data_IF_020525398213
#
_entry.id   IF_020525398213
#
_cell.length_a   1.000
_cell.length_b   1.000
_cell.length_c   1.000
_cell.angle_alpha   90.00
_cell.angle_beta   90.00
_cell.angle_gamma   90.00
#
_symmetry.space_group_name_H-M   'P 1'
#
loop_
_entity.id
_entity.type
_entity.pdbx_description
1 polymer ?
#
# COMPACT_ATOMS: atom_id res chain seq x y z
N UNK A 1 -17.27 25.20 -29.75
CA UNK A 1 -16.52 26.35 -28.43
C UNK A 1 -16.30 26.35 -27.06
N UNK A 2 -15.93 25.10 -26.82
CA UNK A 2 -15.98 25.08 -24.79
C UNK A 2 -14.86 24.52 -24.40
N UNK A 3 -13.46 24.72 -25.17
CA UNK A 3 -12.50 23.72 -25.14
C UNK A 3 -10.99 24.49 -24.71
N UNK A 4 -11.35 25.44 -24.28
CA UNK A 4 -10.40 26.46 -23.91
C UNK A 4 -10.00 27.37 -22.54
N UNK A 5 -11.25 26.36 -21.42
CA UNK A 5 -11.13 27.06 -19.94
C UNK A 5 -10.05 26.49 -19.27
N UNK A 6 -10.06 25.16 -19.80
CA UNK A 6 -9.25 24.00 -18.27
C UNK A 6 -8.37 24.45 -18.30
N UNK A 7 -6.97 24.80 -19.26
CA UNK A 7 -5.90 24.86 -19.18
C UNK A 7 -5.25 26.22 -18.35
N UNK A 8 -5.86 26.83 -18.43
CA UNK A 8 -5.42 28.64 -17.73
C UNK A 8 -5.73 28.38 -15.71
N UNK A 9 -6.44 27.51 -15.61
CA UNK A 9 -6.26 27.29 -14.05
C UNK A 9 -5.20 26.10 -13.34
N UNK A 10 -4.72 25.46 -14.36
CA UNK A 10 -3.86 24.69 -13.75
C UNK A 10 -2.31 25.47 -13.30
N UNK A 11 -2.08 26.33 -14.34
CA UNK A 11 -0.75 26.97 -14.41
C UNK A 11 -0.76 28.45 -13.33
N UNK A 12 -2.13 28.51 -12.99
CA UNK A 12 -1.85 29.90 -11.61
C UNK A 12 -1.82 29.41 -10.74
N UNK A 13 -1.87 27.82 -10.15
CA UNK A 13 -1.19 26.97 -8.93
C UNK A 13 -0.07 27.01 -8.34
N UNK A 14 1.00 27.13 -9.52
CA UNK A 14 2.14 26.92 -9.38
C UNK A 14 3.52 28.30 -9.06
N UNK A 15 2.71 29.16 -8.55
CA UNK A 15 2.70 30.57 -8.10
C UNK A 15 2.85 31.05 -7.04
N UNK A 16 1.93 29.98 -5.89
CA UNK A 16 1.89 30.20 -4.51
C UNK A 16 2.66 29.66 -4.00
N UNK A 17 3.52 28.80 -3.55
CA UNK A 17 4.45 28.18 -3.15
C UNK A 17 3.90 27.10 -2.15
N UNK A 18 2.40 26.63 -2.26
CA UNK A 18 1.26 25.96 -2.24
C UNK A 18 1.49 24.54 -2.71
N UNK A 19 2.60 23.33 -1.79
CA UNK A 19 2.39 22.31 -2.08
C UNK A 19 1.12 21.36 -2.45
N UNK A 20 0.90 21.29 -3.60
CA UNK A 20 -0.61 20.57 -3.92
C UNK A 20 -0.22 18.75 -3.21
N UNK A 21 -0.78 18.99 -2.17
CA UNK A 21 -1.01 17.87 -1.28
C UNK A 21 -2.13 17.14 -2.55
N UNK A 22 -1.46 16.46 -3.31
CA UNK A 22 -1.99 15.45 -4.10
C UNK A 22 -3.08 14.32 -2.96
N UNK A 23 -4.36 13.96 -3.41
CA UNK A 23 -5.38 13.47 -2.57
C UNK A 23 -4.60 11.61 -2.23
N UNK A 24 -4.19 11.86 -1.15
CA UNK A 24 -3.65 10.50 0.10
C UNK A 24 -3.88 9.58 -1.21
N UNK A 25 -3.11 8.21 -1.85
CA UNK A 25 -3.35 7.31 -3.04
C UNK A 25 -4.38 6.12 -2.22
N UNK A 26 -5.67 6.12 -2.34
CA UNK A 26 -6.24 4.92 -1.55
C UNK A 26 -6.16 3.84 -2.26
N UNK A 27 -6.22 2.71 -2.01
CA UNK A 27 -5.52 1.96 -2.70
C UNK A 27 -7.21 1.10 -2.74
N UNK A 28 -8.06 1.15 -2.24
CA UNK A 28 -9.35 0.71 -2.24
C UNK A 28 -10.18 1.23 -3.91
N UNK A 29 -9.25 2.14 -4.64
CA UNK A 29 -9.32 2.87 -6.13
C UNK A 29 -8.63 2.41 -6.52
N UNK A 30 -7.34 1.36 -6.82
CA UNK A 30 -6.50 1.07 -7.54
C UNK A 30 -6.49 -0.65 -7.71
N UNK A 31 -5.48 -0.63 -8.48
CA UNK A 31 -5.42 -1.87 -9.47
C UNK A 31 -4.16 -2.08 -9.32
N UNK A 32 -3.40 -3.53 -8.71
CA UNK A 32 -1.83 -4.10 -8.45
C UNK A 32 -1.76 -4.63 -10.22
N UNK A 33 -1.09 -4.50 -11.08
CA UNK A 33 -0.82 -5.05 -12.04
C UNK A 33 1.25 -5.11 -12.27
N UNK A 34 1.35 -6.46 -12.38
CA UNK A 34 2.82 -6.67 -12.00
C UNK A 34 3.86 -5.21 -11.36
N UNK A 35 2.92 -5.90 -9.88
CA UNK A 35 4.00 -4.78 -8.50
C UNK A 35 3.66 -3.25 -8.83
N UNK A 36 2.84 -3.01 -9.46
CA UNK A 36 2.69 -1.27 -9.88
C UNK A 36 0.87 -1.33 -9.99
N UNK A 37 0.83 -0.52 -9.34
CA UNK A 37 -0.48 0.29 -9.01
C UNK A 37 -1.30 1.48 -9.79
N UNK A 38 -1.98 0.82 -10.61
CA UNK A 38 -3.15 1.46 -11.48
C UNK A 38 -4.28 2.56 -10.61
N UNK A 39 -4.64 3.83 -11.62
CA UNK A 39 -6.22 3.79 -10.68
C UNK A 39 -7.35 3.37 -11.72
N UNK A 40 -7.84 2.43 -11.09
CA UNK A 40 -9.14 1.77 -11.51
C UNK A 40 -9.96 2.72 -12.86
N UNK A 41 -9.81 3.67 -12.79
CA UNK A 41 -10.82 4.33 -14.32
C UNK A 41 -10.05 4.63 -15.08
N UNK A 42 -8.68 5.81 -14.82
CA UNK A 42 -8.16 6.15 -15.63
C UNK A 42 -6.59 5.20 -16.11
N UNK A 43 -6.38 3.90 -15.33
CA UNK A 43 -5.38 3.10 -15.92
C UNK A 43 -3.74 4.39 -15.67
N UNK A 44 -3.66 4.85 -15.00
CA UNK A 44 -3.12 5.72 -14.91
C UNK A 44 -2.16 5.01 -13.23
N UNK A 45 -0.75 5.26 -13.76
CA UNK A 45 0.21 4.48 -13.03
C UNK A 45 0.11 5.63 -11.38
N UNK A 46 0.13 4.82 -10.54
CA UNK A 46 0.49 5.94 -9.28
C UNK A 46 1.86 5.59 -8.99
N UNK A 47 2.40 6.51 -7.96
CA UNK A 47 3.77 6.41 -6.74
C UNK A 47 3.72 7.11 -5.90
N UNK A 48 4.22 6.73 -4.65
CA UNK A 48 4.21 7.36 -3.14
C UNK A 48 3.66 6.92 -2.27
N UNK A 49 2.97 7.73 -1.60
CA UNK A 49 2.63 6.32 0.27
C UNK A 49 1.12 6.15 -0.65
N UNK A 50 1.04 4.73 -0.29
CA UNK A 50 -0.41 4.60 -0.28
C UNK A 50 -1.05 3.91 1.19
N UNK A 51 -2.73 4.35 1.20
CA UNK A 51 -3.09 4.25 2.22
C UNK A 51 -4.47 3.12 1.90
N UNK A 52 -5.26 2.88 2.75
CA UNK A 52 -6.45 2.30 2.77
C UNK A 52 -7.08 2.68 4.44
N UNK A 53 -8.77 3.16 3.68
CA UNK A 53 -9.76 3.81 4.19
C UNK A 53 -10.41 2.22 4.50
N UNK A 54 -11.22 2.53 5.67
CA UNK A 54 -11.80 1.50 6.24
C UNK A 54 -13.37 1.54 6.26
N UNK A 55 -13.67 2.60 6.25
CA UNK A 55 -15.09 3.37 6.64
C UNK A 55 -15.78 4.62 5.55
N UNK A 56 -14.42 4.42 3.97
CA UNK A 56 -14.83 5.78 3.32
C UNK A 56 -13.94 6.87 3.87
N UNK A 57 -13.65 7.14 4.95
CA UNK A 57 -13.64 8.58 5.95
C UNK A 57 -12.26 8.46 5.91
N UNK A 58 -11.53 9.64 6.25
CA UNK A 58 -10.06 10.01 5.92
C UNK A 58 -9.67 10.04 7.49
N UNK A 59 -10.42 10.18 8.26
CA UNK A 59 -10.28 9.90 9.60
C UNK A 59 -9.85 8.27 10.23
N UNK A 60 -10.19 7.16 9.54
CA UNK A 60 -10.07 5.67 9.87
C UNK A 60 -9.31 5.60 8.66
N UNK A 61 -7.99 5.88 8.70
CA UNK A 61 -7.02 5.59 7.48
C UNK A 61 -5.66 5.23 7.69
N UNK A 62 -5.24 3.97 7.02
CA UNK A 62 -4.04 3.64 7.30
C UNK A 62 -3.23 3.56 6.70
N UNK A 63 -1.76 3.94 7.01
CA UNK A 63 -0.39 3.80 5.67
C UNK A 63 -0.59 2.43 5.70
N UNK A 64 -0.41 1.67 4.07
CA UNK A 64 -0.48 0.13 3.44
C UNK A 64 1.20 0.38 2.98
N UNK A 65 1.55 1.33 1.97
CA UNK A 65 3.57 1.50 1.88
C UNK A 65 3.69 2.53 1.19
N UNK A 66 4.72 2.28 0.30
CA UNK A 66 5.28 3.25 -0.81
C UNK A 66 5.56 2.38 -1.74
N UNK A 67 5.33 2.94 -2.87
CA UNK A 67 5.81 2.22 -4.05
C UNK A 67 6.16 3.60 -4.97
N UNK A 68 7.01 2.95 -5.42
CA UNK A 68 7.74 3.59 -6.62
C UNK A 68 8.14 3.43 -7.92
N UNK A 69 8.38 4.11 -8.56
CA UNK A 69 8.69 3.55 -10.35
C UNK A 69 9.37 1.90 -10.69
N UNK A 70 10.01 1.51 -9.54
CA UNK A 70 10.49 0.35 -9.07
C UNK A 70 9.74 -0.69 -8.50
N UNK A 71 8.34 -0.84 -8.26
CA UNK A 71 7.47 -1.31 -7.19
C UNK A 71 7.41 -1.08 -6.03
N UNK A 72 6.96 -1.64 -5.21
CA UNK A 72 6.73 -1.96 -3.63
C UNK A 72 8.61 -1.41 -2.94
N UNK A 73 8.32 -0.79 -2.51
CA UNK A 73 9.79 0.05 -1.49
C UNK A 73 8.97 0.30 0.00
N UNK A 74 10.06 -0.64 1.03
CA UNK A 74 10.07 -0.48 2.24
C UNK A 74 9.40 -0.97 3.06
N UNK A 75 8.43 -0.86 4.18
CA UNK A 75 7.26 -1.32 5.07
C UNK A 75 6.33 -1.54 4.50
N UNK A 76 5.31 -2.30 4.77
CA UNK A 76 4.64 -2.53 3.93
C UNK A 76 3.64 -3.57 4.82
N UNK A 77 2.14 -2.82 5.15
CA UNK A 77 1.32 -3.69 5.99
C UNK A 77 0.23 -4.06 5.58
N UNK A 78 -0.36 -4.91 5.20
CA UNK A 78 -1.98 -5.33 4.70
C UNK A 78 -2.73 -5.38 6.01
N UNK A 79 -4.22 -4.98 5.87
CA UNK A 79 -5.31 -4.93 6.54
C UNK A 79 -6.48 -5.89 6.62
N UNK A 80 -6.88 -6.89 7.56
CA UNK A 80 -8.63 -7.13 7.61
C UNK A 80 -9.41 -6.08 7.37
N UNK A 81 -10.63 -6.39 6.93
CA UNK A 81 -11.54 -5.55 7.00
C UNK A 81 -11.92 -4.83 8.05
N UNK A 82 -11.61 -5.75 9.13
CA UNK A 82 -12.14 -4.99 10.24
C UNK A 82 -10.77 -4.42 11.47
N UNK A 83 -9.93 -3.65 10.35
CA UNK A 83 -9.41 -2.87 11.09
C UNK A 83 -8.00 -3.69 11.45
N UNK A 84 -7.66 -5.00 11.77
CA UNK A 84 -6.50 -5.51 11.86
C UNK A 84 -5.59 -5.90 11.55
N UNK A 85 -4.29 -5.61 11.74
CA UNK A 85 -3.00 -6.31 10.81
C UNK A 85 -3.39 -7.76 9.86
N UNK A 86 -3.02 -7.88 8.64
CA UNK A 86 -3.14 -8.87 8.08
C UNK A 86 -2.01 -9.91 7.90
N UNK A 87 -0.93 -8.58 7.46
CA UNK A 87 0.45 -9.01 7.15
C UNK A 87 1.01 -7.70 7.29
N UNK A 88 2.43 -7.23 7.48
CA UNK A 88 3.21 -6.50 7.99
C UNK A 88 4.90 -7.35 7.82
N UNK A 89 5.62 -6.80 6.69
CA UNK A 89 7.24 -6.85 6.28
C UNK A 89 7.89 -5.43 5.36
N UNK A 90 8.60 -6.44 4.67
CA UNK A 90 9.41 -5.20 3.84
C UNK A 90 9.28 -5.09 2.62
N UNK A 91 9.22 -4.94 1.41
CA UNK A 91 10.15 -4.58 0.08
C UNK A 91 11.16 -3.82 0.04
N UNK A 92 12.24 -4.29 -0.75
CA UNK A 92 13.17 -3.85 -1.55
C UNK A 92 13.23 -4.37 -3.39
N UNK A 93 12.94 -2.85 -3.84
CA UNK A 93 12.33 -2.93 -5.46
C UNK A 93 11.67 -3.90 -5.92
N UNK A 94 10.28 -4.12 -4.98
CA UNK A 94 9.22 -4.90 -4.98
C UNK A 94 9.36 -6.40 -5.16
N UNK A 95 10.56 -7.04 -4.70
CA UNK A 95 10.80 -8.30 -3.82
C UNK A 95 11.11 -8.26 -2.18
N UNK A 96 9.79 -9.03 -1.33
CA UNK A 96 10.04 -9.15 -0.40
C UNK A 96 11.12 -9.52 0.49
N UNK A 97 11.91 -8.85 1.74
CA UNK A 97 12.69 -9.04 2.43
C UNK A 97 12.55 -9.30 3.93
N UNK A 98 13.71 -9.57 4.23
CA UNK A 98 13.64 -10.26 5.89
C UNK A 98 12.22 -10.81 6.43
N UNK A 99 11.93 -10.35 7.72
CA UNK A 99 10.67 -10.98 8.02
C UNK A 99 9.55 -11.00 7.84
N UNK A 100 8.98 -11.19 8.00
CA UNK A 100 7.47 -11.12 7.16
C UNK A 100 6.25 -11.65 8.11
N UNK A 101 5.83 -10.99 9.00
CA UNK A 101 4.65 -11.59 9.61
C UNK A 101 3.05 -11.65 9.91
N UNK A 102 2.25 -12.51 9.90
CA UNK A 102 1.00 -12.47 9.35
C UNK A 102 -0.18 -12.70 10.74
N UNK A 103 -1.06 -12.46 11.13
CA UNK A 103 -2.08 -11.94 11.92
C UNK A 103 -3.65 -12.62 11.12
N UNK A 104 -4.43 -13.22 12.09
CA UNK A 104 -6.05 -14.03 11.60
C UNK A 104 -6.05 -12.24 11.88
N UNK A 105 -7.53 -12.62 11.99
CA UNK A 105 -8.85 -11.17 11.97
C UNK A 105 -8.49 -10.96 12.78
N UNK A 106 -8.79 -12.25 14.31
CA UNK A 106 -8.54 -11.70 15.79
C UNK A 106 -7.24 -11.06 15.96
N UNK A 107 -6.36 -10.92 15.23
CA UNK A 107 -5.04 -9.94 15.63
C UNK A 107 -4.27 -10.92 16.12
N UNK A 108 -4.31 -12.71 16.08
CA UNK A 108 -3.30 -13.65 16.76
C UNK A 108 -2.19 -13.95 15.61
N UNK A 109 -0.79 -14.12 16.16
CA UNK A 109 -0.15 -13.92 15.39
C UNK A 109 0.22 -15.91 14.63
N UNK A 110 0.34 -16.19 13.50
CA UNK A 110 0.27 -17.64 13.01
C UNK A 110 1.43 -17.95 12.11
N UNK A 111 1.88 -16.74 11.62
CA UNK A 111 2.98 -16.65 10.66
C UNK A 111 4.50 -16.44 10.70
N UNK A 112 5.38 -16.55 10.95
CA UNK A 112 6.51 -15.60 10.54
C UNK A 112 7.15 -16.27 9.56
N UNK A 113 8.04 -15.41 8.68
CA UNK A 113 8.77 -15.97 7.28
C UNK A 113 9.22 -14.98 7.18
N UNK A 114 10.75 -15.65 6.44
CA UNK A 114 11.85 -15.11 6.42
C UNK A 114 11.96 -15.07 5.33
N UNK A 115 12.23 -13.73 4.33
CA UNK A 115 12.49 -13.84 2.71
C UNK A 115 13.33 -13.18 2.21
N UNK A 116 14.58 -13.55 1.87
CA UNK A 116 15.77 -13.26 0.58
C UNK A 116 15.44 -12.49 -0.60
N UNK A 117 15.08 -11.58 -1.50
CA UNK A 117 15.29 -10.99 -2.39
C UNK A 117 13.54 -12.00 -3.10
N UNK A 118 12.50 -11.87 -2.33
CA UNK A 118 11.22 -12.55 -2.71
C UNK A 118 11.09 -14.21 -2.62
N UNK A 119 12.37 -14.74 -2.32
CA UNK A 119 12.36 -16.46 -2.09
C UNK A 119 12.32 -16.63 0.10
N UNK A 120 11.32 -17.39 -0.05
CA UNK A 120 11.26 -18.00 1.20
C UNK A 120 12.46 -18.53 1.85
N UNK A 121 12.37 -18.01 2.64
CA UNK A 121 14.16 -18.94 3.85
C UNK A 121 13.82 -19.77 4.41
N UNK A 122 12.62 -19.30 5.48
CA UNK A 122 11.91 -20.29 6.83
C UNK A 122 10.98 -19.43 6.92
N UNK A 123 9.99 -20.65 7.36
CA UNK A 123 9.06 -20.50 7.98
C UNK A 123 8.62 -21.41 9.55
N UNK A 124 8.03 -20.06 10.14
CA UNK A 124 7.65 -20.19 11.41
C UNK A 124 6.08 -20.45 12.10
N UNK A 125 5.68 -21.43 12.06
CA UNK A 125 4.09 -21.73 12.52
C UNK A 125 3.93 -21.39 14.05
N UNK A 126 2.64 -20.57 14.06
CA UNK A 126 2.59 -20.53 15.95
C UNK A 126 1.53 -21.40 15.91
N UNK A 127 0.53 -21.80 15.23
CA UNK A 127 -0.84 -22.68 15.65
C UNK A 127 -0.46 -23.86 15.67
N UNK A 128 0.63 -24.28 15.05
CA UNK A 128 0.95 -25.92 15.38
C UNK A 128 2.15 -26.26 17.03
N UNK A 129 2.51 -25.23 17.43
CA UNK A 129 2.75 -25.14 19.05
C UNK A 129 1.71 -25.55 20.26
N UNK A 130 0.36 -25.12 19.84
CA UNK A 130 -0.72 -25.01 20.91
C UNK A 130 -1.15 -26.55 20.78
N UNK A 131 -0.88 -27.35 20.30
CA UNK A 131 -1.29 -29.27 20.36
C UNK A 131 -0.19 -29.92 20.68
N UNK A 132 0.29 -29.67 21.06
CA UNK A 132 1.09 -30.58 22.39
C UNK A 132 1.15 -30.57 23.85
#
# INVERSE_FOLDING_TARGET
>A
MIEKCTSIILALFFLNGNSLSFPSKVVNNLVEKNGQFHRKITKQKVTGNLFRDFDGSTSHRAKVGLITKNGKEGKWTRWWENGIKKSEGFYKKNKKVGYWVEWNQSGVKYYEILYDEGNIITIKNYQKQNLE
#
